data_IF_056591266719
#
_entry.id   IF_056591266719
#
_cell.length_a   1.000
_cell.length_b   1.000
_cell.length_c   1.000
_cell.angle_alpha   90.00
_cell.angle_beta   90.00
_cell.angle_gamma   90.00
#
_symmetry.space_group_name_H-M   'P 1'
#
loop_
_entity.id
_entity.type
_entity.pdbx_description
1 polymer ?
#
# COMPACT_ATOMS: atom_id res chain seq x y z
N UNK A 1 13.19 25.70 -1.47
CA UNK A 1 12.50 25.56 -2.01
C UNK A 1 11.57 26.57 -0.43
N UNK A 2 11.91 27.89 -0.60
CA UNK A 2 11.33 28.38 0.43
C UNK A 2 9.86 29.33 0.08
N UNK A 3 9.41 28.88 -1.05
CA UNK A 3 8.12 29.27 -1.39
C UNK A 3 7.14 28.19 -0.85
N UNK A 4 6.71 28.98 -0.31
CA UNK A 4 5.17 28.06 0.91
C UNK A 4 4.29 27.56 -0.01
N UNK A 5 3.74 26.56 0.26
CA UNK A 5 2.89 25.98 -0.32
C UNK A 5 1.52 26.44 -0.84
N UNK A 6 1.36 26.30 -1.83
CA UNK A 6 -0.01 27.47 -2.35
C UNK A 6 -1.30 27.39 -1.37
N UNK A 7 -1.00 25.28 -1.49
CA UNK A 7 -2.38 24.96 -0.78
C UNK A 7 -3.23 25.17 0.72
N UNK A 8 -4.05 25.57 0.94
CA UNK A 8 -4.25 26.13 2.26
C UNK A 8 -4.30 25.01 3.57
N UNK A 9 -4.28 23.78 3.35
CA UNK A 9 -3.83 23.12 4.20
C UNK A 9 -2.13 22.44 4.72
N UNK A 10 -1.60 23.40 3.75
CA UNK A 10 -0.39 23.02 4.22
C UNK A 10 0.23 23.55 5.48
N UNK A 11 0.88 22.61 6.19
CA UNK A 11 1.05 22.22 7.72
C UNK A 11 1.51 23.21 8.40
N UNK A 12 2.58 23.96 7.67
CA UNK A 12 3.11 25.11 7.83
C UNK A 12 1.75 26.36 8.25
N UNK A 13 0.97 26.44 7.67
CA UNK A 13 0.09 27.45 7.96
C UNK A 13 -1.47 26.67 8.80
N UNK A 14 -1.26 25.33 9.65
CA UNK A 14 -1.93 25.04 10.32
C UNK A 14 -1.71 25.59 12.00
N UNK A 15 -2.57 26.17 12.53
CA UNK A 15 -2.60 26.43 14.08
C UNK A 15 -1.24 25.37 14.76
N UNK A 16 -1.32 24.09 14.67
CA UNK A 16 -1.08 22.66 15.28
C UNK A 16 0.50 23.34 15.04
N UNK A 17 0.54 23.88 14.35
CA UNK A 17 2.42 23.96 13.68
C UNK A 17 3.08 25.29 14.30
N UNK A 18 2.24 26.01 14.59
CA UNK A 18 1.98 27.57 15.32
C UNK A 18 3.05 27.18 16.79
N UNK A 19 4.40 27.99 16.96
CA UNK A 19 5.40 27.95 18.56
C UNK A 19 5.26 28.81 19.47
N UNK A 20 4.27 30.04 18.42
CA UNK A 20 4.26 31.25 19.24
C UNK A 20 2.85 30.93 19.57
N UNK A 21 2.27 31.48 20.95
CA UNK A 21 0.73 31.58 20.64
C UNK A 21 0.03 32.88 20.50
N UNK A 22 0.67 33.72 19.85
CA UNK A 22 -0.47 34.66 19.23
C UNK A 22 -0.62 34.72 18.01
N UNK A 23 -0.01 33.87 17.01
CA UNK A 23 0.67 33.58 15.78
C UNK A 23 -0.74 32.36 15.48
N UNK A 24 -0.69 31.40 16.55
CA UNK A 24 -1.49 30.16 16.80
C UNK A 24 -2.64 30.74 16.74
N UNK A 25 -3.42 31.88 17.84
CA UNK A 25 -4.62 32.22 18.03
C UNK A 25 -5.20 32.68 16.75
N UNK A 26 -4.27 33.08 15.85
CA UNK A 26 -4.81 34.02 14.84
C UNK A 26 -4.92 33.10 13.53
N UNK A 27 -4.22 31.90 13.67
CA UNK A 27 -4.53 31.17 12.69
C UNK A 27 -5.75 30.14 12.62
N UNK A 28 -5.81 29.68 14.12
CA UNK A 28 -7.10 29.12 14.60
C UNK A 28 -8.39 30.23 14.49
N UNK A 29 -8.26 31.61 14.78
CA UNK A 29 -9.36 32.40 14.29
C UNK A 29 -10.14 32.48 12.63
N UNK A 30 -8.87 32.68 12.19
CA UNK A 30 -8.90 31.92 10.39
C UNK A 30 -9.52 30.91 10.38
N UNK A 31 -9.15 30.14 10.48
CA UNK A 31 -9.94 28.66 10.06
C UNK A 31 -11.62 28.22 10.83
N UNK A 32 -11.90 28.97 12.38
CA UNK A 32 -12.96 29.36 12.75
C UNK A 32 -13.58 29.93 11.40
N UNK A 33 -13.41 31.36 11.53
CA UNK A 33 -13.88 32.24 10.49
C UNK A 33 -14.52 31.67 9.25
N UNK A 34 -13.90 30.49 8.79
CA UNK A 34 -13.53 30.03 7.22
C UNK A 34 -13.39 31.26 6.39
N UNK A 35 -12.14 31.95 6.57
CA UNK A 35 -11.95 33.53 5.63
C UNK A 35 -11.23 32.03 4.21
N UNK A 36 -12.20 32.59 3.51
CA UNK A 36 -11.67 31.88 2.34
C UNK A 36 -10.77 32.29 1.28
N UNK A 37 -10.04 33.52 1.98
CA UNK A 37 -8.74 34.20 1.44
C UNK A 37 -7.94 33.21 1.97
N UNK A 38 -7.76 32.41 3.02
CA UNK A 38 -7.14 31.99 3.55
C UNK A 38 -7.05 30.32 3.68
N UNK A 39 -8.25 30.01 3.39
CA UNK A 39 -8.79 28.22 3.50
C UNK A 39 -9.15 27.74 2.44
N UNK A 40 -9.36 28.60 1.13
CA UNK A 40 -9.44 28.33 -0.30
C UNK A 40 -7.93 28.70 -1.05
N UNK A 41 -7.91 27.88 -1.92
CA UNK A 41 -6.99 27.86 -3.36
C UNK A 41 -7.13 29.14 -4.02
N UNK A 42 -5.91 30.10 -4.03
CA UNK A 42 -6.07 31.41 -4.30
C UNK A 42 -5.76 31.53 -6.13
N UNK A 43 -6.73 31.11 -7.04
CA UNK A 43 -6.30 30.45 -8.54
C UNK A 43 -6.22 31.95 -9.51
N UNK A 44 -6.55 32.66 -8.78
CA UNK A 44 -6.34 33.87 -9.75
C UNK A 44 -4.88 34.39 -9.28
N UNK A 45 -3.93 34.11 -8.21
CA UNK A 45 -3.12 34.28 -7.38
C UNK A 45 -1.94 33.55 -8.45
N UNK A 46 -2.76 32.37 -8.64
CA UNK A 46 -1.55 31.48 -9.69
C UNK A 46 -1.41 31.92 -11.42
N UNK A 47 -2.48 32.58 -11.74
CA UNK A 47 -2.74 32.62 -13.36
C UNK A 47 -1.83 34.04 -12.83
N UNK A 48 -2.38 34.89 -12.23
CA UNK A 48 -1.29 36.41 -11.74
C UNK A 48 0.25 36.31 -11.91
N UNK A 49 0.94 35.22 -11.46
CA UNK A 49 2.23 34.70 -11.13
C UNK A 49 2.73 34.23 -12.49
N UNK A 50 1.83 33.44 -13.31
CA UNK A 50 2.26 32.87 -14.42
C UNK A 50 2.73 34.30 -15.38
N UNK A 51 1.92 35.14 -15.12
CA UNK A 51 1.37 35.98 -16.24
C UNK A 51 2.89 37.09 -15.80
N UNK A 52 3.29 37.34 -14.90
CA UNK A 52 4.85 37.65 -14.60
C UNK A 52 5.85 37.20 -14.61
N UNK A 53 5.78 35.90 -15.18
CA UNK A 53 6.86 35.08 -15.47
C UNK A 53 8.17 35.56 -16.12
N UNK A 54 9.15 35.89 -15.78
CA UNK A 54 10.99 36.80 -16.86
C UNK A 54 10.45 35.53 -18.25
N UNK A 55 10.66 34.22 -18.22
CA UNK A 55 11.01 33.50 -19.09
C UNK A 55 9.82 33.42 -20.14
N UNK A 56 8.59 33.92 -19.39
CA UNK A 56 7.48 33.31 -20.57
C UNK A 56 6.87 32.40 -19.89
N UNK A 57 7.64 31.20 -19.54
CA UNK A 57 6.79 29.99 -19.25
C UNK A 57 6.59 30.08 -17.90
N UNK A 58 5.44 29.18 -17.85
CA UNK A 58 4.52 28.46 -16.54
C UNK A 58 5.48 28.06 -15.49
N UNK A 59 5.30 29.10 -13.99
CA UNK A 59 6.07 28.80 -12.97
C UNK A 59 4.62 27.40 -12.34
N UNK A 60 3.24 27.79 -12.61
CA UNK A 60 2.44 27.08 -11.95
C UNK A 60 1.54 26.45 -12.58
N UNK A 61 1.74 24.80 -12.70
CA UNK A 61 0.88 24.39 -13.86
C UNK A 61 -0.47 23.18 -13.33
N UNK A 62 -1.26 22.61 -13.59
CA UNK A 62 -1.82 21.61 -13.02
C UNK A 62 -1.57 20.36 -14.26
N UNK A 63 -1.00 19.36 -13.55
CA UNK A 63 -0.65 17.83 -13.55
C UNK A 63 -1.47 17.12 -13.35
N UNK A 64 -1.52 15.95 -14.18
CA UNK A 64 -1.94 14.26 -14.12
C UNK A 64 -1.02 13.73 -13.55
N UNK A 65 -1.04 12.83 -13.04
CA UNK A 65 -0.34 11.73 -12.50
C UNK A 65 -1.07 10.27 -13.18
N UNK A 66 -0.40 9.35 -14.00
CA UNK A 66 -1.20 8.54 -14.60
C UNK A 66 -0.70 7.67 -14.64
N UNK A 67 -1.47 6.54 -14.56
CA UNK A 67 -1.19 5.25 -14.21
C UNK A 67 -2.36 4.31 -15.14
N UNK A 68 -1.28 3.71 -16.21
CA UNK A 68 -1.96 2.54 -16.84
C UNK A 68 -1.43 0.88 -16.77
N UNK A 69 -2.27 0.33 -16.12
CA UNK A 69 -1.90 -1.35 -16.01
C UNK A 69 -2.61 -2.10 -17.09
N UNK A 70 -1.54 -2.54 -17.72
CA UNK A 70 -2.34 -4.00 -18.80
C UNK A 70 -1.94 -5.36 -17.36
N UNK A 71 -2.73 -6.14 -17.73
CA UNK A 71 -2.76 -7.44 -16.94
C UNK A 71 -2.75 -8.58 -18.07
N UNK A 72 -2.46 -9.19 -18.37
CA UNK A 72 -2.49 -10.53 -19.11
C UNK A 72 -2.27 -11.69 -18.31
N UNK A 73 -2.93 -12.49 -18.19
CA UNK A 73 -3.44 -13.98 -17.40
C UNK A 73 -3.57 -15.66 -18.68
N UNK A 74 -2.68 -16.51 -17.95
CA UNK A 74 -3.12 -18.00 -18.71
C UNK A 74 -2.96 -18.72 -17.74
N UNK A 75 -4.53 -19.53 -17.86
CA UNK A 75 -4.62 -20.73 -16.74
C UNK A 75 -5.24 -21.58 -17.39
N UNK A 76 -4.67 -22.56 -17.17
CA UNK A 76 -5.07 -23.84 -16.96
C UNK A 76 -4.92 -25.08 -16.17
N UNK A 77 -6.42 -24.97 -16.18
CA UNK A 77 -6.49 -26.14 -14.83
C UNK A 77 -7.28 -27.42 -15.00
N UNK A 78 -7.01 -28.82 -14.44
CA UNK A 78 -7.25 -29.68 -14.15
C UNK A 78 -7.73 -30.23 -13.00
N UNK A 79 -9.26 -31.61 -13.51
CA UNK A 79 -9.83 -31.80 -12.17
C UNK A 79 -9.85 -33.15 -12.31
N UNK A 80 -9.56 -33.84 -11.34
CA UNK A 80 -9.49 -35.40 -11.82
C UNK A 80 -10.02 -36.10 -10.40
N UNK A 81 -11.57 -36.71 -10.41
CA UNK A 81 -12.08 -37.38 -9.37
C UNK A 81 -11.19 -38.80 -9.23
N UNK A 82 -10.16 -39.32 -8.35
CA UNK A 82 -9.72 -40.77 -8.29
C UNK A 82 -10.60 -41.42 -7.47
N UNK A 83 -11.80 -41.18 -6.80
CA UNK A 83 -12.41 -42.01 -6.33
C UNK A 83 -13.74 -41.17 -5.65
N UNK A 84 -15.12 -41.67 -5.44
CA UNK A 84 -15.93 -41.01 -4.64
C UNK A 84 -15.61 -39.99 -3.84
N UNK A 85 -14.54 -40.28 -2.89
CA UNK A 85 -14.42 -39.56 -2.20
C UNK A 85 -12.82 -38.36 -2.05
N UNK A 86 -11.66 -38.64 -3.48
CA UNK A 86 -11.19 -38.18 -3.07
C UNK A 86 -10.59 -37.63 -4.77
N UNK A 87 -10.85 -35.99 -4.84
CA UNK A 87 -10.66 -35.26 -5.97
C UNK A 87 -9.04 -34.65 -5.72
N UNK A 88 -8.47 -34.74 -7.14
CA UNK A 88 -7.30 -33.56 -7.32
C UNK A 88 -7.41 -32.74 -8.51
N UNK A 89 -7.03 -31.42 -8.32
CA UNK A 89 -6.95 -30.64 -9.01
C UNK A 89 -5.55 -30.27 -9.02
N UNK A 90 -5.45 -29.50 -10.03
CA UNK A 90 -3.75 -28.96 -10.68
C UNK A 90 -3.91 -28.24 -11.57
N UNK A 91 -2.48 -27.19 -11.91
CA UNK A 91 -2.57 -26.20 -12.77
C UNK A 91 -1.43 -25.16 -12.88
N UNK A 92 -1.71 -24.82 -14.12
CA UNK A 92 -0.32 -23.82 -14.12
C UNK A 92 -0.89 -22.10 -14.58
N UNK A 93 -0.48 -21.48 -14.21
CA UNK A 93 -1.14 -19.95 -14.52
C UNK A 93 0.84 -19.27 -14.87
N UNK A 94 0.26 -18.73 -15.71
CA UNK A 94 1.17 -17.39 -16.43
C UNK A 94 0.45 -15.86 -15.83
N UNK A 95 1.30 -14.55 -16.14
CA UNK A 95 0.84 -13.89 -16.22
C UNK A 95 1.92 -12.67 -16.39
N UNK A 96 1.47 -11.60 -16.89
CA UNK A 96 2.08 -10.33 -17.10
C UNK A 96 1.46 -9.65 -16.77
N UNK A 97 2.26 -8.23 -16.01
CA UNK A 97 1.37 -7.02 -15.68
C UNK A 97 2.48 -5.88 -16.10
N UNK A 98 1.91 -4.87 -16.86
CA UNK A 98 2.53 -4.10 -17.55
C UNK A 98 2.52 -2.85 -16.95
N UNK A 99 2.86 -2.27 -15.56
CA UNK A 99 2.43 -0.69 -15.19
C UNK A 99 3.42 0.79 -16.31
N UNK A 100 2.62 1.66 -16.46
CA UNK A 100 3.17 2.77 -16.92
C UNK A 100 2.85 3.90 -16.00
N UNK A 101 3.58 4.37 -15.60
CA UNK A 101 3.41 5.40 -15.08
C UNK A 101 3.96 6.77 -15.42
N UNK A 102 3.43 8.30 -16.06
CA UNK A 102 3.93 9.54 -16.60
C UNK A 102 3.02 10.48 -15.79
N UNK A 103 3.61 11.77 -15.97
CA UNK A 103 3.42 13.23 -15.89
C UNK A 103 2.75 13.50 -17.06
N UNK A 104 1.47 14.20 -17.15
CA UNK A 104 1.03 14.81 -18.44
C UNK A 104 0.17 16.48 -18.00
N UNK A 105 0.74 16.83 -18.82
CA UNK A 105 0.47 18.46 -18.90
C UNK A 105 -1.04 18.79 -18.74
N UNK A 106 -1.77 19.24 -17.58
CA UNK A 106 -3.54 19.15 -17.85
C UNK A 106 -3.41 20.29 -18.33
N UNK A 107 -3.03 21.35 -17.63
CA UNK A 107 -3.23 23.28 -17.69
C UNK A 107 -1.75 24.09 -17.37
N UNK A 108 -1.57 25.05 -18.15
CA UNK A 108 -0.43 25.43 -17.99
C UNK A 108 -0.93 26.59 -17.19
N UNK A 109 -1.96 27.17 -16.83
CA UNK A 109 -2.35 28.25 -16.38
C UNK A 109 -2.54 29.75 -16.43
N UNK A 110 -2.44 29.30 -17.91
CA UNK A 110 -2.72 30.98 -18.76
C UNK A 110 -1.66 31.33 -19.54
N UNK A 111 -0.21 30.46 -19.38
CA UNK A 111 1.09 30.08 -20.29
C UNK A 111 0.88 29.21 -21.37
N UNK A 112 1.87 29.52 -22.47
CA UNK A 112 1.95 28.82 -23.54
C UNK A 112 2.82 27.58 -23.28
N UNK A 113 3.58 27.56 -22.74
CA UNK A 113 4.65 26.57 -22.53
C UNK A 113 5.04 26.46 -21.15
N UNK A 114 5.56 25.08 -20.69
CA UNK A 114 6.26 24.71 -19.37
C UNK A 114 7.80 24.60 -20.05
N UNK A 115 9.00 24.65 -19.61
CA UNK A 115 10.34 24.15 -19.96
C UNK A 115 10.51 22.83 -18.94
N UNK A 116 10.94 21.52 -19.42
CA UNK A 116 11.09 20.72 -18.35
C UNK A 116 12.18 20.07 -17.83
N UNK A 117 12.59 20.91 -16.78
CA UNK A 117 13.34 20.72 -16.15
C UNK A 117 13.08 19.91 -14.84
N UNK A 118 13.70 19.76 -13.70
CA UNK A 118 13.59 19.10 -12.37
C UNK A 118 13.89 20.90 -11.21
N UNK A 119 12.76 20.92 -10.84
CA UNK A 119 13.08 22.41 -9.99
C UNK A 119 12.94 22.14 -8.91
N UNK A 120 12.71 20.68 -8.40
CA UNK A 120 12.80 20.61 -6.69
C UNK A 120 14.71 20.85 -6.19
N UNK A 121 15.39 20.37 -7.05
CA UNK A 121 17.21 20.18 -7.06
C UNK A 121 17.70 21.99 -7.05
N UNK A 122 17.02 22.77 -7.03
CA UNK A 122 17.59 23.94 -7.45
C UNK A 122 18.58 24.97 -6.71
N UNK A 123 18.68 24.41 -5.55
CA UNK A 123 18.72 25.38 -4.64
C UNK A 123 20.88 25.00 -4.17
N UNK A 124 21.34 23.63 -4.70
CA UNK A 124 22.50 22.74 -4.44
C UNK A 124 23.76 23.96 -4.40
N UNK A 125 23.64 25.17 -5.33
CA UNK A 125 24.35 26.22 -6.29
C UNK A 125 25.40 25.25 -7.31
N UNK A 126 25.06 23.96 -7.51
CA UNK A 126 25.61 23.62 -8.31
C UNK A 126 25.14 23.64 -9.96
N UNK A 127 23.61 23.32 -9.61
CA UNK A 127 23.02 22.80 -10.87
C UNK A 127 22.07 23.88 -11.40
N UNK A 128 21.76 25.20 -10.46
CA UNK A 128 21.19 26.20 -10.83
C UNK A 128 20.22 26.54 -11.62
N UNK A 129 18.81 25.60 -11.37
CA UNK A 129 17.76 25.66 -12.43
C UNK A 129 18.10 24.99 -13.28
N UNK A 130 18.99 24.46 -13.95
CA UNK A 130 18.71 23.74 -15.57
C UNK A 130 18.95 22.57 -15.20
N UNK A 131 18.54 21.31 -14.25
CA UNK A 131 18.61 20.42 -14.35
C UNK A 131 17.63 19.95 -15.27
N UNK A 132 18.12 18.82 -16.11
CA UNK A 132 16.95 18.11 -17.39
C UNK A 132 16.54 17.15 -16.66
N UNK A 133 15.44 16.98 -16.82
CA UNK A 133 14.07 15.56 -16.79
C UNK A 133 14.46 14.51 -17.91
N UNK A 134 15.15 15.13 -19.03
CA UNK A 134 15.36 14.19 -20.15
C UNK A 134 16.31 14.83 -20.86
N UNK A 135 17.69 14.63 -20.66
CA UNK A 135 18.85 14.71 -21.21
C UNK A 135 18.77 13.98 -22.47
N UNK A 136 18.30 13.16 -23.45
CA UNK A 136 18.17 13.06 -24.82
C UNK A 136 17.42 14.41 -25.77
N UNK A 137 16.49 15.06 -24.80
CA UNK A 137 15.88 16.19 -24.94
C UNK A 137 15.47 17.38 -24.42
N UNK A 138 16.93 17.71 -24.48
CA UNK A 138 17.06 19.04 -23.15
C UNK A 138 16.06 20.18 -23.26
N UNK A 139 15.84 20.69 -22.65
CA UNK A 139 15.12 21.91 -21.97
C UNK A 139 13.46 21.89 -22.98
N UNK A 140 13.39 20.55 -23.37
CA UNK A 140 12.17 20.32 -23.67
C UNK A 140 10.73 21.14 -23.47
N UNK A 141 10.20 21.64 -24.65
CA UNK A 141 8.77 22.66 -24.38
C UNK A 141 7.60 21.72 -24.61
N UNK A 142 7.12 21.81 -23.06
CA UNK A 142 5.72 21.19 -23.35
C UNK A 142 4.85 22.15 -23.14
N UNK A 143 3.22 21.48 -23.77
CA UNK A 143 2.40 21.86 -23.80
C UNK A 143 1.17 20.77 -23.69
N UNK A 144 -0.25 21.19 -23.50
CA UNK A 144 -1.08 20.98 -22.80
C UNK A 144 -1.07 19.37 -23.66
N UNK A 145 -1.24 18.17 -22.57
CA UNK A 145 -1.24 17.00 -22.85
C UNK A 145 0.16 16.32 -23.40
N UNK A 146 1.27 17.18 -23.21
CA UNK A 146 2.58 16.42 -23.18
C UNK A 146 2.47 15.72 -21.90
N UNK A 147 3.75 14.59 -22.23
CA UNK A 147 4.31 13.95 -21.20
C UNK A 147 5.35 14.69 -20.46
N UNK A 148 5.60 15.12 -19.51
CA UNK A 148 7.25 15.61 -18.82
C UNK A 148 7.37 15.06 -17.70
N UNK A 149 8.52 15.98 -16.79
CA UNK A 149 8.77 15.25 -15.11
C UNK A 149 9.93 13.67 -15.46
N UNK A 150 8.42 12.73 -15.42
CA UNK A 150 9.28 10.95 -15.78
C UNK A 150 7.80 9.97 -16.52
N UNK A 151 8.57 9.59 -17.05
CA UNK A 151 7.56 8.80 -17.64
C UNK A 151 8.88 6.89 -17.58
N UNK A 152 7.64 5.96 -16.73
CA UNK A 152 8.79 4.18 -16.88
C UNK A 152 7.38 3.78 -17.02
N UNK A 153 8.09 2.14 -17.05
CA UNK A 153 7.02 1.05 -16.97
C UNK A 153 7.79 0.30 -15.83
N UNK A 154 6.79 -0.31 -14.84
CA UNK A 154 6.97 -1.12 -14.26
C UNK A 154 6.59 -2.76 -14.80
N UNK A 155 7.57 -3.53 -14.89
CA UNK A 155 6.72 -5.22 -15.73
C UNK A 155 7.28 -6.16 -14.45
N UNK A 156 6.38 -7.11 -14.36
CA UNK A 156 6.34 -8.07 -14.00
C UNK A 156 5.69 -9.10 -14.61
N UNK A 157 6.48 -10.42 -14.44
CA UNK A 157 6.03 -11.21 -14.86
C UNK A 157 6.04 -12.72 -14.16
N UNK A 158 4.86 -13.52 -14.33
CA UNK A 158 4.90 -14.63 -13.17
C UNK A 158 4.36 -15.81 -13.85
N UNK A 159 5.39 -17.00 -13.35
CA UNK A 159 4.47 -18.27 -13.68
C UNK A 159 4.86 -18.99 -12.49
N UNK A 160 3.66 -19.63 -12.42
CA UNK A 160 3.43 -20.84 -11.23
C UNK A 160 2.35 -22.07 -11.63
N UNK A 161 3.13 -23.11 -10.65
CA UNK A 161 2.15 -24.33 -10.89
C UNK A 161 1.84 -25.01 -9.41
N UNK A 162 0.56 -25.50 -9.59
CA UNK A 162 0.21 -26.01 -8.09
C UNK A 162 -0.89 -27.31 -8.41
N UNK A 163 -1.06 -27.47 -7.14
CA UNK A 163 -2.36 -28.46 -6.69
C UNK A 163 -3.02 -28.76 -5.50
N UNK A 164 -4.28 -29.57 -5.66
CA UNK A 164 -4.64 -29.56 -4.50
C UNK A 164 -5.43 -31.38 -4.45
N UNK A 165 -5.27 -31.37 -2.80
CA UNK A 165 -6.09 -32.63 -3.44
C UNK A 165 -6.97 -32.84 -1.82
N UNK A 166 -8.36 -32.95 -2.34
CA UNK A 166 -9.74 -32.77 -0.89
C UNK A 166 -9.94 -34.36 -1.07
N UNK A 167 -10.09 -34.87 0.21
CA UNK A 167 -10.84 -36.30 0.63
C UNK A 167 -12.07 -35.61 1.38
N UNK A 168 -13.00 -36.37 1.48
CA UNK A 168 -14.32 -36.26 1.55
C UNK A 168 -15.43 -37.68 2.10
N UNK A 169 -15.45 -37.87 3.18
CA UNK A 169 -16.19 -38.93 4.06
C UNK A 169 -17.21 -38.56 4.95
N UNK A 170 -17.82 -39.39 5.39
CA UNK A 170 -19.39 -39.13 6.23
C UNK A 170 -19.64 -37.66 6.65
N UNK A 171 -17.95 -38.01 8.04
CA UNK A 171 -17.72 -37.06 8.99
C UNK A 171 -16.57 -36.11 8.79
N UNK A 172 -15.57 -36.08 8.28
CA UNK A 172 -14.27 -35.96 7.36
C UNK A 172 -13.85 -34.98 6.30
N UNK A 173 -13.55 -34.47 6.47
CA UNK A 173 -13.08 -33.37 5.18
C UNK A 173 -11.53 -33.26 5.86
N UNK A 174 -10.86 -33.71 4.63
CA UNK A 174 -9.48 -32.87 4.25
C UNK A 174 -8.91 -32.04 3.29
N UNK A 175 -8.32 -31.03 3.63
CA UNK A 175 -7.68 -30.50 2.25
C UNK A 175 -5.92 -29.95 2.07
N UNK A 176 -5.35 -30.28 1.20
CA UNK A 176 -3.92 -29.58 1.14
C UNK A 176 -3.71 -28.94 -0.21
N UNK A 177 -3.44 -28.10 -0.56
CA UNK A 177 -2.82 -27.36 -1.79
C UNK A 177 -1.32 -26.89 -1.41
N UNK A 178 -0.74 -26.82 -2.36
CA UNK A 178 0.49 -26.45 -2.80
C UNK A 178 0.70 -25.84 -3.80
N UNK A 179 1.37 -24.30 -3.86
CA UNK A 179 1.92 -24.09 -5.22
C UNK A 179 3.01 -23.64 -5.01
N UNK A 180 3.83 -23.16 -6.26
CA UNK A 180 5.34 -22.59 -5.99
C UNK A 180 5.48 -21.95 -7.77
N UNK A 181 5.89 -20.85 -7.41
CA UNK A 181 5.92 -19.99 -8.79
C UNK A 181 7.34 -19.42 -8.84
N UNK A 182 7.79 -18.80 -10.02
CA UNK A 182 8.61 -17.36 -10.22
C UNK A 182 8.02 -16.66 -10.52
N UNK A 183 9.04 -15.58 -10.40
CA UNK A 183 8.33 -14.07 -10.42
C UNK A 183 9.73 -13.05 -11.01
N UNK A 184 9.26 -12.30 -11.72
CA UNK A 184 10.89 -11.68 -12.54
C UNK A 184 9.81 -9.82 -12.47
N UNK A 185 10.91 -8.67 -11.98
CA UNK A 185 10.31 -7.39 -11.59
C UNK A 185 11.30 -6.97 -12.30
N UNK A 186 11.43 -5.87 -12.87
CA UNK A 186 11.97 -4.74 -13.78
C UNK A 186 11.40 -3.41 -14.02
N UNK A 187 12.21 -2.10 -14.15
CA UNK A 187 11.50 -0.60 -14.15
C UNK A 187 11.96 -0.69 -15.97
N UNK A 188 11.80 -0.02 -16.58
CA UNK A 188 12.27 0.75 -17.50
C UNK A 188 11.88 1.93 -17.94
N UNK A 189 12.93 2.64 -17.43
CA UNK A 189 12.70 3.87 -17.81
C UNK A 189 12.70 4.88 -19.08
N UNK A 190 11.92 6.08 -19.53
CA UNK A 190 11.92 6.19 -20.75
C UNK A 190 12.40 7.35 -20.86
N UNK A 191 12.95 8.14 -19.90
CA UNK A 191 13.42 9.86 -19.53
C UNK A 191 15.23 9.26 -19.13
N UNK A 192 15.52 10.08 -19.46
CA UNK A 192 17.15 10.08 -19.33
C UNK A 192 17.52 11.39 -17.97
N UNK A 193 17.49 10.99 -16.92
CA UNK A 193 17.50 11.88 -16.02
C UNK A 193 18.86 12.87 -15.46
N UNK A 194 19.28 13.72 -15.67
CA UNK A 194 20.62 14.25 -15.69
C UNK A 194 21.19 13.83 -14.05
N UNK A 195 20.34 13.72 -13.19
CA UNK A 195 21.10 13.20 -11.76
C UNK A 195 21.58 11.63 -11.77
N UNK A 196 21.23 11.12 -13.00
CA UNK A 196 20.90 9.63 -12.78
C UNK A 196 21.42 9.15 -14.17
N UNK A 197 22.27 10.04 -14.83
CA UNK A 197 22.25 9.82 -15.85
C UNK A 197 22.52 8.24 -17.06
N UNK A 198 22.39 7.91 -17.89
CA UNK A 198 22.89 6.78 -18.66
C UNK A 198 21.88 5.58 -18.48
N UNK A 199 22.22 4.43 -18.23
CA UNK A 199 21.70 3.29 -17.42
C UNK A 199 20.87 3.65 -15.90
N UNK A 200 21.37 4.59 -15.41
CA UNK A 200 20.97 4.66 -13.86
C UNK A 200 19.51 4.95 -13.97
N UNK A 201 18.84 5.58 -14.97
CA UNK A 201 17.92 6.30 -15.05
C UNK A 201 16.69 5.59 -16.89
N UNK A 202 17.58 5.88 -17.58
CA UNK A 202 17.81 5.28 -18.95
C UNK A 202 17.42 3.70 -18.98
N UNK A 203 16.22 3.34 -19.95
CA UNK A 203 16.46 1.99 -20.08
C UNK A 203 16.05 0.91 -18.74
N UNK A 204 16.21 -0.43 -19.46
CA UNK A 204 15.71 -1.04 -18.40
C UNK A 204 16.76 -1.68 -17.47
N UNK A 205 16.34 -1.34 -16.27
CA UNK A 205 16.69 -1.95 -14.99
C UNK A 205 17.18 -3.31 -14.39
N UNK A 206 17.93 -4.17 -13.62
CA UNK A 206 18.53 -5.24 -13.38
C UNK A 206 16.82 -5.85 -12.86
N UNK A 207 16.71 -6.63 -13.69
CA UNK A 207 15.58 -8.02 -13.44
C UNK A 207 15.72 -8.10 -11.69
N UNK A 208 14.92 -8.13 -10.85
CA UNK A 208 14.98 -8.96 -9.61
C UNK A 208 14.06 -10.07 -9.54
N UNK A 209 14.71 -11.15 -9.37
CA UNK A 209 13.66 -12.22 -9.23
C UNK A 209 13.34 -13.13 -8.04
N UNK A 210 12.15 -13.54 -8.02
CA UNK A 210 11.56 -14.29 -6.70
C UNK A 210 11.21 -15.62 -6.63
N UNK A 211 10.69 -16.07 -5.91
CA UNK A 211 10.24 -17.50 -5.97
C UNK A 211 8.81 -18.12 -5.03
N UNK A 212 8.00 -17.08 -5.52
CA UNK A 212 6.67 -17.13 -4.39
C UNK A 212 6.39 -18.40 -4.17
N UNK A 213 5.86 -19.18 -3.28
CA UNK A 213 4.98 -20.23 -2.78
C UNK A 213 3.19 -20.23 -2.07
N UNK A 214 2.79 -20.93 -1.99
CA UNK A 214 1.75 -21.13 -0.95
C UNK A 214 1.71 -22.71 -0.63
N UNK A 215 1.28 -22.88 0.82
CA UNK A 215 0.97 -24.21 1.09
C UNK A 215 -0.01 -24.14 2.32
N UNK A 216 -1.65 -24.71 1.70
CA UNK A 216 -2.63 -24.71 2.88
C UNK A 216 -2.49 -25.91 2.72
N UNK A 217 -3.38 -26.69 4.58
CA UNK A 217 -3.77 -27.54 4.64
C UNK A 217 -5.11 -27.07 5.70
N UNK A 218 -6.28 -28.34 5.38
CA UNK A 218 -7.32 -28.20 7.03
C UNK A 218 -7.58 -29.35 6.87
N UNK A 219 -8.31 -29.36 8.15
CA UNK A 219 -8.97 -30.72 8.01
C UNK A 219 -10.26 -29.97 9.32
N UNK A 220 -10.99 -30.62 8.77
CA UNK A 220 -13.09 -30.49 9.42
C UNK A 220 -13.85 -31.84 10.04
N UNK A 221 -13.85 -32.03 11.04
CA UNK A 221 -14.72 -33.21 11.34
C UNK A 221 -16.15 -32.39 12.14
N UNK A 222 -16.97 -33.12 11.51
CA UNK A 222 -18.46 -33.05 11.81
C UNK A 222 -18.76 -34.30 12.44
N UNK A 223 -18.61 -33.68 14.32
CA UNK A 223 -19.34 -34.30 15.11
C UNK A 223 -20.43 -34.96 15.73
N UNK A 224 -21.41 -34.45 14.49
CA UNK A 224 -22.99 -34.46 14.37
C UNK A 224 -23.05 -33.43 12.82
N UNK A 225 -24.59 -33.34 12.67
CA UNK A 225 -25.32 -32.66 11.50
C UNK A 225 -25.47 -31.20 12.43
N UNK A 226 -25.09 -30.61 13.75
CA UNK A 226 -25.03 -29.41 13.97
C UNK A 226 -23.83 -29.09 14.57
N UNK A 227 -22.54 -29.57 14.55
CA UNK A 227 -21.45 -29.39 15.47
C UNK A 227 -20.56 -29.61 13.88
N UNK A 228 -19.37 -28.69 13.88
CA UNK A 228 -18.95 -28.71 12.97
C UNK A 228 -17.33 -28.33 13.52
N UNK A 229 -16.45 -28.82 13.00
CA UNK A 229 -14.89 -28.24 13.49
C UNK A 229 -14.15 -28.55 12.38
N UNK A 230 -12.93 -27.16 12.33
CA UNK A 230 -12.08 -27.38 11.29
C UNK A 230 -11.39 -26.56 11.84
N UNK A 231 -9.67 -26.88 11.55
CA UNK A 231 -8.94 -26.14 11.36
C UNK A 231 -7.83 -26.39 10.16
N UNK A 232 -7.28 -24.76 10.10
CA UNK A 232 -6.50 -24.60 8.25
C UNK A 232 -4.79 -24.34 8.99
N UNK A 233 -4.41 -24.39 8.42
CA UNK A 233 -2.64 -24.11 8.18
C UNK A 233 -2.60 -23.64 7.17
N UNK A 234 -1.71 -22.39 7.26
CA UNK A 234 -0.87 -21.82 5.72
C UNK A 234 0.57 -21.18 5.95
N UNK A 235 1.12 -21.52 4.82
CA UNK A 235 2.40 -20.84 4.65
C UNK A 235 2.64 -20.52 3.28
N UNK A 236 2.66 -19.00 3.12
CA UNK A 236 2.68 -18.15 1.26
C UNK A 236 3.96 -17.60 2.11
N UNK A 237 4.63 -17.26 0.78
CA UNK A 237 5.40 -15.82 0.15
C UNK A 237 4.98 -15.49 -0.69
N UNK A 238 5.25 -13.76 -0.66
CA UNK A 238 4.82 -12.91 -1.87
C UNK A 238 5.88 -12.25 -2.27
N UNK A 239 6.04 -12.32 -3.52
CA UNK A 239 6.81 -11.17 -4.20
C UNK A 239 6.21 -9.51 -3.65
N UNK A 240 7.18 -8.93 -3.04
CA UNK A 240 7.39 -7.02 -3.19
C UNK A 240 6.68 -6.63 -4.19
N UNK A 241 5.66 -5.69 -3.58
CA UNK A 241 4.74 -4.63 -4.82
C UNK A 241 6.57 -3.79 -5.13
N UNK A 242 6.17 -3.10 -6.45
CA UNK A 242 7.02 -2.68 -7.34
C UNK A 242 7.70 -1.63 -6.82
N UNK A 243 7.05 -0.70 -5.65
CA UNK A 243 7.39 0.88 -4.92
C UNK A 243 7.98 0.68 -3.97
N UNK A 244 8.25 -0.56 -3.44
CA UNK A 244 8.84 -1.60 -2.42
C UNK A 244 10.44 -1.90 -2.83
N UNK A 245 10.42 -2.03 -4.38
CA UNK A 245 11.50 -2.59 -4.34
C UNK A 245 13.05 -1.77 -5.39
N UNK A 246 12.32 -0.43 -5.44
CA UNK A 246 13.16 0.38 -5.91
C UNK A 246 13.42 1.37 -5.31
N UNK A 247 14.47 1.92 -5.17
CA UNK A 247 14.60 3.36 -4.45
C UNK A 247 13.86 4.52 -4.49
N UNK A 248 13.85 5.34 -6.00
CA UNK A 248 13.13 6.28 -6.52
C UNK A 248 12.86 5.85 -7.64
N UNK A 249 11.24 5.51 -8.22
CA UNK A 249 11.07 5.02 -9.42
C UNK A 249 10.98 5.91 -10.19
N UNK A 250 10.47 7.44 -9.87
CA UNK A 250 10.24 9.02 -10.50
C UNK A 250 11.71 9.31 -11.41
N UNK A 251 12.70 8.78 -10.87
CA UNK A 251 14.00 9.58 -10.99
C UNK A 251 15.34 7.98 -11.21
N UNK A 252 15.27 7.10 -10.63
CA UNK A 252 16.00 6.13 -11.25
C UNK A 252 16.19 4.22 -11.29
N UNK A 253 16.72 3.59 -11.78
CA UNK A 253 16.66 2.22 -11.98
C UNK A 253 17.02 1.14 -10.71
N UNK A 254 17.77 2.09 -9.64
CA UNK A 254 18.86 1.22 -8.52
C UNK A 254 17.43 0.28 -7.62
N UNK A 255 17.93 -0.30 -8.14
CA UNK A 255 16.88 -1.27 -6.75
C UNK A 255 17.35 -1.48 -5.35
N UNK A 256 16.77 -1.87 -4.45
CA UNK A 256 16.82 -1.71 -3.00
C UNK A 256 18.27 -3.19 -2.88
N UNK A 257 19.01 -2.93 -2.10
CA UNK A 257 19.80 -4.09 -1.56
C UNK A 257 18.90 -4.95 -1.18
N UNK A 258 19.45 -6.64 -1.68
CA UNK A 258 18.96 -7.74 -1.02
C UNK A 258 16.97 -7.57 -0.53
N UNK A 259 16.28 -7.32 -1.50
CA UNK A 259 15.19 -7.39 -1.77
C UNK A 259 14.49 -9.18 -1.04
N UNK A 260 13.61 -8.82 -0.37
CA UNK A 260 13.45 -10.46 0.21
C UNK A 260 11.89 -10.31 -0.03
N UNK A 261 11.57 -11.93 -0.09
CA UNK A 261 9.79 -11.81 -0.16
C UNK A 261 8.95 -11.79 1.36
N UNK A 262 7.89 -11.38 1.00
CA UNK A 262 7.31 -11.47 2.69
C UNK A 262 6.50 -12.73 2.87
N UNK A 263 7.29 -13.43 3.74
CA UNK A 263 6.48 -14.48 4.17
C UNK A 263 5.44 -13.77 5.14
N UNK A 264 4.50 -15.64 4.95
CA UNK A 264 2.66 -15.40 5.68
C UNK A 264 2.54 -16.61 6.47
N UNK A 265 2.41 -16.75 7.68
CA UNK A 265 2.52 -17.94 8.20
C UNK A 265 1.24 -18.21 9.06
N UNK A 266 -0.12 -19.05 9.04
CA UNK A 266 -0.76 -18.73 10.17
C UNK A 266 -1.59 -20.13 10.07
N UNK A 267 -2.85 -20.14 11.67
CA UNK A 267 -3.27 -20.94 11.59
C UNK A 267 -4.70 -20.23 11.95
N UNK A 268 -5.56 -21.40 11.63
CA UNK A 268 -7.08 -21.05 12.25
C UNK A 268 -7.87 -22.23 12.64
N UNK A 269 -8.71 -21.90 14.00
CA UNK A 269 -9.36 -22.74 14.31
C UNK A 269 -10.94 -22.18 14.29
N UNK A 270 -11.69 -22.94 13.35
CA UNK A 270 -13.22 -22.54 12.78
C UNK A 270 -13.83 -23.68 13.72
N UNK A 271 -14.94 -23.00 14.37
CA UNK A 271 -16.24 -23.96 15.08
C UNK A 271 -17.40 -23.24 14.57
N UNK A 272 -17.97 -24.51 14.01
CA UNK A 272 -20.13 -23.75 13.51
C UNK A 272 -20.53 -24.80 14.14
N UNK A 273 -21.62 -24.22 14.91
CA UNK A 273 -22.70 -24.45 15.31
C UNK A 273 -24.30 -24.21 14.49
N UNK A 274 -25.36 -25.29 13.64
CA UNK A 274 -26.20 -24.63 13.33
C UNK A 274 -27.37 -26.01 14.03
N UNK A 275 -28.04 -24.68 14.80
CA UNK A 275 -29.18 -25.14 15.58
C UNK A 275 -30.43 -24.55 14.37
N UNK A 276 -31.92 -25.07 14.99
CA UNK A 276 -32.90 -24.77 14.33
C UNK A 276 -33.35 -23.33 13.71
N UNK A 277 -33.11 -22.46 15.05
CA UNK A 277 -32.69 -20.84 14.60
C UNK A 277 -32.21 -20.02 15.26
N UNK A 278 -30.74 -20.65 15.26
CA UNK A 278 -29.70 -20.21 15.63
C UNK A 278 -28.50 -20.42 14.21
N UNK A 279 -27.50 -19.83 13.89
CA UNK A 279 -26.12 -20.15 13.55
C UNK A 279 -25.13 -19.34 14.15
N UNK A 280 -24.16 -20.04 14.66
CA UNK A 280 -23.31 -19.76 15.10
C UNK A 280 -21.57 -20.11 14.66
N UNK A 281 -20.87 -19.04 14.48
CA UNK A 281 -19.86 -19.52 14.16
C UNK A 281 -18.75 -18.47 14.91
N UNK A 282 -17.03 -19.04 15.48
CA UNK A 282 -16.43 -18.63 16.58
C UNK A 282 -15.41 -19.51 15.38
N UNK A 283 -13.98 -18.06 15.17
CA UNK A 283 -12.57 -18.30 14.91
C UNK A 283 -11.77 -18.13 15.62
N UNK A 284 -11.00 -18.78 16.17
CA UNK A 284 -9.40 -18.31 16.45
C UNK A 284 -8.43 -18.64 15.54
N UNK A 285 -7.79 -17.75 15.69
CA UNK A 285 -6.82 -17.25 14.74
C UNK A 285 -5.36 -16.64 15.28
N UNK A 286 -4.49 -16.91 14.26
CA UNK A 286 -2.72 -16.39 14.93
C UNK A 286 -2.32 -16.60 13.12
N UNK A 287 -1.68 -15.22 12.93
CA UNK A 287 -0.98 -14.73 11.81
C UNK A 287 0.02 -14.22 11.86
N UNK A 288 1.29 -14.65 11.35
CA UNK A 288 2.61 -14.30 11.48
C UNK A 288 3.02 -13.65 10.23
N UNK A 289 3.49 -12.39 9.98
CA UNK A 289 4.19 -11.98 8.80
C UNK A 289 5.30 -11.76 8.90
N UNK A 290 6.87 -11.85 7.95
CA UNK A 290 8.05 -11.51 8.20
C UNK A 290 8.82 -10.93 7.17
N UNK A 291 9.61 -10.97 6.98
CA UNK A 291 10.68 -10.45 6.06
C UNK A 291 9.79 -9.24 4.87
N UNK A 292 8.99 -8.90 5.33
CA UNK A 292 8.42 -7.66 4.87
C UNK A 292 9.23 -6.35 4.60
N UNK A 293 9.03 -5.47 3.37
CA UNK A 293 9.84 -4.40 2.12
C UNK A 293 9.05 -3.13 2.84
N UNK A 294 9.75 -2.25 2.49
CA UNK A 294 9.02 -0.79 2.88
C UNK A 294 10.18 0.32 2.34
N UNK A 295 9.68 1.00 0.98
CA UNK A 295 10.28 2.15 0.87
C UNK A 295 9.72 3.62 1.06
N UNK A 296 10.17 4.36 1.75
CA UNK A 296 9.49 5.44 2.03
C UNK A 296 10.66 6.74 1.56
N UNK A 297 9.46 7.71 1.49
CA UNK A 297 9.99 8.99 0.68
C UNK A 297 9.77 10.17 2.03
N UNK A 298 10.72 10.96 2.39
CA UNK A 298 10.72 12.06 3.49
C UNK A 298 11.56 12.81 3.29
N UNK A 299 11.38 14.24 3.85
CA UNK A 299 12.28 15.20 4.15
C UNK A 299 13.54 14.48 5.13
N UNK A 300 15.04 14.65 5.86
CA UNK A 300 15.32 13.89 6.48
C UNK A 300 15.82 15.84 7.11
N UNK A 301 15.26 16.31 8.51
CA UNK A 301 15.47 17.30 8.89
C UNK A 301 17.33 17.31 9.44
N UNK A 302 17.43 15.93 9.41
CA UNK A 302 18.75 15.98 10.56
C UNK A 302 20.15 16.44 9.32
N UNK A 303 19.47 15.56 8.23
CA UNK A 303 20.68 15.55 7.14
C UNK A 303 20.58 17.03 5.81
N UNK A 304 19.33 17.54 6.51
CA UNK A 304 18.26 18.85 5.64
C UNK A 304 18.47 18.65 3.83
N UNK A 305 17.83 16.84 3.24
CA UNK A 305 18.00 16.68 2.61
C UNK A 305 16.61 15.74 2.38
N UNK A 306 16.01 15.19 1.12
CA UNK A 306 14.95 14.76 0.32
C UNK A 306 15.86 13.34 0.55
N UNK A 307 15.05 12.15 1.36
CA UNK A 307 15.69 10.78 1.45
C UNK A 307 14.70 9.60 1.05
N UNK A 308 15.60 8.29 0.48
CA UNK A 308 15.15 7.25 0.69
C UNK A 308 15.51 6.34 1.71
N UNK A 309 14.07 6.22 1.99
CA UNK A 309 14.39 5.18 3.43
C UNK A 309 13.72 3.67 2.76
N UNK A 310 15.02 2.36 2.64
CA UNK A 310 14.92 1.41 2.36
C UNK A 310 14.72 0.37 3.69
N UNK A 311 13.50 0.04 4.11
CA UNK A 311 13.73 -0.84 5.85
C UNK A 311 12.96 -2.28 5.02
N UNK A 312 13.78 -3.16 5.97
CA UNK A 312 14.01 -4.69 5.63
C UNK A 312 13.57 -5.62 6.67
N UNK A 313 13.09 -6.47 6.26
CA UNK A 313 12.58 -7.54 8.08
C UNK A 313 11.46 -6.82 8.64
N UNK A 314 10.73 -6.48 8.03
CA UNK A 314 9.10 -5.45 8.69
C UNK A 314 8.54 -7.20 9.34
N UNK A 315 7.94 -7.61 9.99
CA UNK A 315 7.41 -8.20 10.64
C UNK A 315 6.12 -8.03 11.63
N UNK A 316 5.13 -8.88 11.68
CA UNK A 316 4.18 -8.87 12.44
C UNK A 316 3.57 -9.99 13.36
N UNK A 317 2.74 -9.82 14.09
CA UNK A 317 2.09 -10.85 14.81
C UNK A 317 0.49 -10.41 15.05
N UNK A 318 -0.21 -10.99 14.67
CA UNK A 318 -1.71 -10.87 14.96
C UNK A 318 -1.96 -12.54 15.29
N UNK A 319 -3.01 -11.83 16.57
CA UNK A 319 -4.08 -13.36 16.63
C UNK A 319 -5.02 -12.77 17.67
N UNK A 320 -6.30 -13.36 17.61
CA UNK A 320 -7.82 -13.09 18.21
C UNK A 320 -8.63 -14.02 18.41
N UNK A 321 -9.78 -13.40 18.38
CA UNK A 321 -11.03 -14.53 18.33
C UNK A 321 -12.07 -14.14 17.24
N UNK A 322 -12.59 -14.28 16.90
CA UNK A 322 -14.34 -13.78 15.96
C UNK A 322 -15.08 -14.17 16.33
N UNK A 323 -16.56 -13.81 16.36
CA UNK A 323 -17.28 -15.14 16.57
C UNK A 323 -18.78 -14.05 15.50
N UNK A 324 -19.44 -14.94 15.29
CA UNK A 324 -20.27 -14.38 14.58
C UNK A 324 -21.98 -15.49 14.63
N UNK A 325 -23.17 -14.81 15.05
CA UNK A 325 -24.30 -15.18 15.25
C UNK A 325 -25.36 -14.94 14.46
N UNK A 326 -26.33 -15.54 13.70
CA UNK A 326 -27.55 -15.38 12.85
C UNK A 326 -28.71 -15.92 13.49
N UNK A 327 -29.53 -14.91 14.49
CA UNK A 327 -30.66 -15.81 15.06
C UNK A 327 -31.86 -15.49 14.54
N UNK A 328 -32.87 -16.30 14.45
CA UNK A 328 -33.89 -16.33 14.43
C UNK A 328 -34.94 -15.66 15.00
N UNK A 329 -34.84 -14.69 15.30
CA UNK A 329 -35.44 -14.14 16.58
C UNK A 329 -37.22 -14.99 16.76
N UNK A 330 -38.01 -14.27 15.13
CA UNK A 330 -39.46 -15.10 15.47
C UNK A 330 -39.27 -14.90 13.70
N UNK A 331 -40.66 -15.31 13.13
CA UNK A 331 -41.10 -15.56 11.66
C UNK A 331 -40.50 -14.22 10.85
N UNK A 332 -40.27 -13.29 11.07
CA UNK A 332 -39.83 -12.15 10.29
C UNK A 332 -39.01 -11.38 10.53
N UNK A 333 -38.22 -11.89 11.47
CA UNK A 333 -37.06 -11.10 12.65
C UNK A 333 -36.30 -11.77 12.59
N UNK A 334 -34.89 -11.26 11.77
CA UNK A 334 -33.50 -11.63 12.37
C UNK A 334 -32.76 -10.83 12.81
N UNK A 335 -31.44 -11.43 13.80
CA UNK A 335 -30.85 -10.41 14.41
C UNK A 335 -29.83 -11.47 13.87
N UNK A 336 -28.34 -10.27 13.06
CA UNK A 336 -27.05 -10.61 13.04
C UNK A 336 -26.14 -10.05 13.91
N UNK A 337 -25.27 -10.70 15.05
CA UNK A 337 -23.97 -9.94 15.51
C UNK A 337 -23.06 -10.79 15.10
N UNK A 338 -21.87 -10.02 15.71
CA UNK A 338 -20.44 -10.17 14.95
C UNK A 338 -19.54 -9.20 15.76
N UNK A 339 -18.45 -10.01 16.47
CA UNK A 339 -17.75 -9.54 17.52
C UNK A 339 -16.37 -10.17 16.80
N UNK A 340 -15.35 -9.14 16.44
CA UNK A 340 -13.74 -9.65 16.78
C UNK A 340 -12.88 -8.95 18.00
N UNK A 341 -12.36 -9.79 18.10
CA UNK A 341 -11.14 -9.19 19.28
C UNK A 341 -9.90 -9.82 19.18
N UNK A 342 -9.00 -8.54 18.88
CA UNK A 342 -7.75 -9.25 18.94
C UNK A 342 -6.30 -8.62 19.66
N UNK A 343 -4.87 -9.05 19.09
CA UNK A 343 -3.77 -8.19 19.34
C UNK A 343 -2.85 -8.13 18.14
N UNK A 344 -2.85 -7.34 17.62
CA UNK A 344 -1.78 -6.90 16.12
C UNK A 344 -0.35 -6.18 16.50
N UNK A 345 0.85 -6.75 16.46
CA UNK A 345 1.68 -5.91 16.96
C UNK A 345 3.25 -5.98 16.14
N UNK A 346 4.14 -4.95 16.00
CA UNK A 346 4.80 -5.38 15.25
C UNK A 346 6.04 -6.39 15.73
N UNK A 347 6.69 -7.66 15.34
CA UNK A 347 7.19 -8.51 16.01
C UNK A 347 8.45 -8.33 16.10
N UNK A 348 8.93 -7.38 15.05
CA UNK A 348 10.38 -7.79 14.79
C UNK A 348 11.14 -6.11 14.69
N UNK A 349 11.92 -5.36 14.81
CA UNK A 349 12.89 -4.56 14.51
C UNK A 349 13.38 -4.67 13.50
N UNK A 350 12.52 -3.60 12.28
CA UNK A 350 13.44 -3.80 10.78
C UNK A 350 14.85 -3.02 11.29
N UNK A 351 15.66 -3.32 10.38
CA UNK A 351 16.49 -2.37 9.49
C UNK A 351 16.69 -1.41 8.22
N UNK A 352 17.12 -0.28 8.62
CA UNK A 352 17.15 0.77 7.80
C UNK A 352 18.16 1.01 6.94
N UNK A 353 18.05 1.36 5.93
CA UNK A 353 19.13 2.45 5.20
C UNK A 353 18.67 3.44 4.63
N UNK A 354 19.14 4.69 4.97
CA UNK A 354 18.75 5.84 4.46
C UNK A 354 19.77 6.16 3.34
N UNK A 355 19.19 6.86 1.78
CA UNK A 355 19.68 7.42 0.78
C UNK A 355 19.75 8.85 0.41
N UNK A 356 20.63 9.23 0.40
CA UNK A 356 20.25 11.03 -0.36
C UNK A 356 19.27 10.95 -1.39
N UNK A 357 17.90 11.34 -1.64
CA UNK A 357 17.63 11.17 -2.88
C UNK A 357 18.27 11.62 -4.02
N UNK A 358 18.89 12.86 -4.29
CA UNK A 358 19.47 13.55 -5.21
C UNK A 358 21.14 12.30 -5.64
N UNK A 359 20.96 11.44 -5.31
CA UNK A 359 22.97 10.70 -5.54
C UNK A 359 22.85 9.31 -5.14
N UNK A 360 21.79 9.11 -4.54
CA UNK A 360 21.72 7.46 -3.84
C UNK A 360 22.49 7.45 -3.05
N UNK A 361 23.28 8.20 -2.52
CA UNK A 361 24.54 8.43 -1.44
C UNK A 361 24.04 7.71 -0.41
N UNK A 362 24.73 6.69 0.76
CA UNK A 362 24.56 6.16 1.77
C UNK A 362 24.43 7.03 2.92
N UNK A 363 23.64 7.87 3.39
CA UNK A 363 23.38 8.30 4.43
C UNK A 363 23.32 7.69 5.78
N UNK A 364 22.67 6.79 6.01
CA UNK A 364 22.66 5.89 7.38
C UNK A 364 22.39 4.41 6.74
N UNK A 365 23.48 3.61 7.46
CA UNK A 365 23.29 1.93 7.05
C UNK A 365 23.02 1.31 7.66
N UNK A 366 22.22 0.11 7.83
CA UNK A 366 21.80 -0.64 8.77
C UNK A 366 21.58 -0.31 10.10
N UNK A 367 20.81 0.78 10.15
CA UNK A 367 20.21 0.84 11.42
C UNK A 367 18.79 0.32 11.91
N UNK A 368 18.74 -0.03 13.24
CA UNK A 368 17.85 -0.51 13.96
C UNK A 368 16.59 0.27 13.92
N UNK A 369 15.11 0.18 13.14
CA UNK A 369 13.78 0.91 14.13
C UNK A 369 13.30 0.13 14.75
N UNK A 370 13.27 0.61 15.75
CA UNK A 370 12.40 0.08 16.97
C UNK A 370 11.10 -0.02 17.45
N UNK A 371 10.08 -1.17 16.49
CA UNK A 371 8.79 -1.31 16.54
C UNK A 371 8.75 -2.20 16.99
N UNK A 372 9.41 -3.03 17.62
CA UNK A 372 9.24 -4.50 18.18
C UNK A 372 7.64 -4.21 19.38
N UNK A 373 6.70 -5.03 19.76
CA UNK A 373 5.69 -4.90 19.94
C UNK A 373 5.18 -3.82 19.77
N UNK A 374 4.97 -2.64 19.56
CA UNK A 374 4.27 -1.91 18.74
C UNK A 374 2.87 -2.40 18.31
N UNK A 375 2.22 -1.32 18.60
CA UNK A 375 1.05 -1.84 17.87
C UNK A 375 0.33 -1.50 16.40
N UNK A 376 -0.02 -2.69 15.45
CA UNK A 376 -0.32 -2.04 14.28
C UNK A 376 -0.98 -0.99 14.23
N UNK A 377 -0.96 -0.12 13.28
CA UNK A 377 -1.82 0.87 13.18
C UNK A 377 -3.01 0.98 12.26
N UNK A 378 -3.74 1.50 12.17
CA UNK A 378 -5.06 1.79 11.04
C UNK A 378 -5.94 0.45 11.04
N UNK A 379 -5.89 -0.17 12.15
CA UNK A 379 -6.37 -1.79 12.20
C UNK A 379 -7.38 -1.84 13.30
N UNK A 380 -8.70 -1.52 13.75
CA UNK A 380 -8.74 -1.68 15.04
C UNK A 380 -8.78 -3.21 15.63
N UNK A 381 -8.35 -3.52 16.95
CA UNK A 381 -8.36 -4.93 17.71
C UNK A 381 -9.39 -5.07 17.95
N UNK A 382 -10.71 -4.32 18.22
CA UNK A 382 -11.94 -5.03 18.68
C UNK A 382 -13.15 -4.00 17.89
N UNK A 383 -13.75 -4.89 17.44
CA UNK A 383 -15.10 -4.65 16.24
C UNK A 383 -16.15 -5.43 17.13
N UNK A 384 -17.18 -4.72 16.96
CA UNK A 384 -18.83 -5.15 17.35
C UNK A 384 -19.82 -4.58 16.17
N UNK A 385 -20.79 -5.96 16.05
CA UNK A 385 -21.72 -5.15 14.95
C UNK A 385 -22.84 -6.03 15.13
N UNK A 386 -24.24 -5.27 15.07
CA UNK A 386 -25.07 -5.90 15.63
C UNK A 386 -26.41 -5.08 14.24
N UNK A 387 -27.05 -6.24 13.63
CA UNK A 387 -27.70 -5.97 12.84
C UNK A 387 -29.34 -6.15 13.03
N UNK A 388 -30.31 -6.00 13.23
CA UNK A 388 -32.11 -6.81 13.07
C UNK A 388 -32.20 -6.31 11.98
N UNK A 389 -33.02 -7.42 11.25
CA UNK A 389 -34.08 -6.94 10.28
C UNK A 389 -35.17 -7.70 10.47
N UNK A 390 -36.45 -6.79 9.71
CA UNK A 390 -37.60 -7.32 9.84
C UNK A 390 -38.04 -7.14 8.50
N UNK A 391 -38.89 -8.17 7.93
CA UNK A 391 -39.58 -8.89 6.39
C UNK A 391 -40.79 -8.46 6.66
N UNK A 392 -41.53 -7.44 6.03
CA UNK A 392 -42.67 -7.44 6.05
C UNK A 392 -44.13 -8.20 5.10
N UNK A 393 -45.00 -8.07 5.53
CA UNK A 393 -45.70 -8.69 4.55
C UNK A 393 -45.55 -7.73 3.00
N UNK A 394 -45.88 -8.24 1.81
CA UNK A 394 -45.93 -8.12 0.43
C UNK A 394 -44.06 -7.13 -0.02
N UNK A 395 -43.21 -7.92 0.64
CA UNK A 395 -42.17 -7.62 0.38
C UNK A 395 -40.91 -6.21 0.75
N UNK A 396 -41.65 -5.31 1.34
CA UNK A 396 -41.41 -4.40 2.36
C UNK A 396 -40.17 -5.19 3.35
N UNK A 397 -39.04 -4.49 3.61
CA UNK A 397 -38.52 -4.58 5.08
C UNK A 397 -37.64 -3.66 5.62
N UNK A 398 -37.41 -3.46 6.52
CA UNK A 398 -36.77 -2.61 7.69
C UNK A 398 -35.47 -3.20 8.26
N UNK A 399 -34.18 -2.30 8.18
CA UNK A 399 -33.14 -2.76 8.52
C UNK A 399 -32.32 -1.84 9.77
N UNK A 400 -32.51 -2.42 10.91
CA UNK A 400 -31.12 -1.53 11.58
C UNK A 400 -30.20 -1.77 12.38
N UNK A 401 -28.71 -1.17 12.09
CA UNK A 401 -27.78 -1.72 12.26
C UNK A 401 -26.81 -0.99 13.16
N UNK A 402 -25.83 -1.34 13.76
CA UNK A 402 -24.71 -0.93 14.76
C UNK A 402 -23.81 -1.37 15.04
N UNK A 403 -22.40 -0.57 14.02
CA UNK A 403 -21.26 -1.52 14.19
C UNK A 403 -20.43 -0.40 15.28
N UNK A 404 -19.42 -0.71 15.83
CA UNK A 404 -18.43 -0.40 16.83
C UNK A 404 -17.12 -0.44 16.49
N UNK A 405 -16.22 -0.14 16.82
CA UNK A 405 -14.61 -0.35 16.38
C UNK A 405 -13.93 0.36 18.05
N UNK A 406 -13.03 -0.39 18.32
CA UNK A 406 -11.98 0.31 19.33
C UNK A 406 -10.27 -0.47 19.40
N UNK A 407 -9.73 0.35 20.07
CA UNK A 407 -8.60 -0.02 20.27
C UNK A 407 -8.21 0.22 19.06
N UNK A 408 -7.92 1.70 18.21
CA UNK A 408 -7.33 1.61 17.14
C UNK A 408 -5.90 2.78 17.73
N UNK A 409 -4.81 2.46 16.87
CA UNK A 409 -3.36 3.11 17.02
C UNK A 409 -3.32 3.72 15.76
N UNK A 410 -2.21 4.96 15.96
CA UNK A 410 -1.80 5.08 14.92
C UNK A 410 -0.40 3.77 14.37
N UNK A 411 0.35 3.85 12.91
CA UNK A 411 0.63 3.72 12.49
C UNK A 411 2.00 4.02 13.34
N UNK A 412 3.39 3.15 14.05
CA UNK A 412 4.36 3.78 14.32
C UNK A 412 5.59 3.99 12.98
N UNK A 413 6.29 5.51 13.73
CA UNK A 413 6.78 6.00 12.46
C UNK A 413 7.98 5.42 12.19
N UNK A 414 8.66 4.73 11.14
CA UNK A 414 9.81 3.97 10.76
C UNK A 414 11.25 5.00 10.59
N UNK A 415 10.69 6.12 10.82
CA UNK A 415 11.79 7.27 10.71
C UNK A 415 12.04 7.29 12.58
N UNK A 416 11.71 7.71 13.34
CA UNK A 416 11.36 8.38 14.58
C UNK A 416 11.52 6.90 15.72
N UNK A 417 11.52 5.73 14.69
CA UNK A 417 11.62 4.58 15.72
C UNK A 417 13.08 4.31 15.65
N UNK A 418 14.39 4.98 14.71
CA UNK A 418 15.70 4.97 14.32
C UNK A 418 16.35 5.74 15.40
N UNK A 419 15.57 7.12 16.35
CA UNK A 419 15.81 7.89 17.55
C UNK A 419 15.60 7.01 18.51
N UNK A 420 17.03 6.56 19.28
CA UNK A 420 16.78 6.04 20.26
C UNK A 420 17.16 7.06 21.43
N UNK A 421 15.98 7.35 22.20
CA UNK A 421 16.02 8.38 23.70
C UNK A 421 16.79 7.48 24.78
N UNK A 422 17.74 7.28 24.40
CA UNK A 422 18.63 7.10 26.30
C UNK A 422 18.40 7.75 27.19
#
# INVERSE_FOLDING_TARGET
YDAPSPMPDYYRWMPGYQTDPVTRLEMENIWRANDVRYTQIDWDEFYRQNRNSKDGSATYLMEDRVERIANMQLLAEGITRISERLTVRYGIRAARTDSRFYKQMRDLMGRSYFVDRDYYLIDDGVYGNKLQNDLRHPDRIIREGDRFGYDYDLRRNEIGAGGSLEYRADRLRAFIAAEVGAASVFRRGHYEKELFAGNKSFGKSRALHFAPYLFRASAGYSFSVRHHLEMTVYASSRTPDGDDLFLNLEYNNRPVEDPTEEKRYGAELNYTWSGRNVRFRATLFVVRTADGMQVRHYYDDFYATYSDMAAAGIGTLRYGAEATALIRLAYRWNLTLAASAGRYRYADNPVVTVYADANNEVLDRNATSYMGDCSVGNTPQLTGFAGLNYYGPKGWGVQAEAAWTGNRFVEPSLVLSLIHIS
#
